data_IF_235051230027
#
_entry.id   IF_235051230027
#
_cell.length_a   1.000
_cell.length_b   1.000
_cell.length_c   1.000
_cell.angle_alpha   90.00
_cell.angle_beta   90.00
_cell.angle_gamma   90.00
#
_symmetry.space_group_name_H-M   'P 1'
#
loop_
_entity.id
_entity.type
_entity.pdbx_description
1 polymer ?
#
# COMPACT_ATOMS: atom_id res chain seq x y z
N UNK A 1 26.13 38.61 -57.49
CA UNK A 1 25.73 39.23 -56.23
C UNK A 1 24.88 39.01 -55.84
N UNK A 2 23.45 39.45 -55.61
CA UNK A 2 22.39 39.02 -54.93
C UNK A 2 21.91 37.34 -54.90
N UNK A 3 22.32 36.69 -56.07
CA UNK A 3 21.68 35.13 -56.29
C UNK A 3 22.54 34.61 -55.02
N UNK A 4 23.70 34.80 -54.65
CA UNK A 4 24.69 34.26 -53.85
C UNK A 4 24.01 34.36 -52.52
N UNK A 5 24.00 35.58 -51.94
CA UNK A 5 23.39 35.89 -50.76
C UNK A 5 21.69 35.34 -50.64
N UNK A 6 21.30 34.95 -51.23
CA UNK A 6 19.65 34.29 -51.36
C UNK A 6 19.98 32.74 -50.81
N UNK A 7 20.87 32.47 -51.82
CA UNK A 7 21.65 30.65 -51.73
C UNK A 7 22.15 30.67 -50.05
N UNK A 8 22.84 31.63 -49.67
CA UNK A 8 23.76 31.27 -48.17
C UNK A 8 22.66 31.63 -47.48
N UNK A 9 21.52 32.70 -47.53
CA UNK A 9 20.46 32.41 -46.57
C UNK A 9 19.39 31.25 -46.66
N UNK A 10 19.06 30.94 -47.76
CA UNK A 10 18.72 29.74 -47.64
C UNK A 10 19.12 28.83 -47.07
N UNK A 11 20.43 28.32 -47.27
CA UNK A 11 21.41 27.28 -46.51
C UNK A 11 21.65 27.50 -45.21
N UNK A 12 21.66 28.97 -44.66
CA UNK A 12 21.67 29.00 -43.37
C UNK A 12 19.82 28.61 -42.65
N UNK A 13 18.64 28.88 -43.04
CA UNK A 13 17.60 29.02 -42.78
C UNK A 13 17.23 27.39 -42.73
N UNK A 14 17.63 26.55 -44.01
CA UNK A 14 17.67 25.15 -44.33
C UNK A 14 18.25 24.55 -42.60
N UNK A 15 19.65 25.24 -42.40
CA UNK A 15 20.74 24.48 -41.38
C UNK A 15 19.97 24.46 -40.38
N UNK A 16 19.28 25.67 -39.93
CA UNK A 16 18.64 26.28 -38.48
C UNK A 16 17.48 25.30 -38.86
N UNK A 17 16.91 25.32 -39.94
CA UNK A 17 15.47 24.31 -39.61
C UNK A 17 16.01 22.55 -39.23
N UNK A 18 16.84 22.17 -39.74
CA UNK A 18 17.42 21.03 -39.53
C UNK A 18 18.15 20.49 -37.94
N UNK A 19 18.46 21.42 -37.15
CA UNK A 19 19.28 22.00 -35.98
C UNK A 19 17.94 22.06 -35.01
N UNK A 20 17.09 23.10 -35.26
CA UNK A 20 15.57 22.50 -34.94
C UNK A 20 14.92 21.57 -34.37
N UNK A 21 14.66 20.95 -35.79
CA UNK A 21 14.16 19.81 -35.70
C UNK A 21 15.01 18.62 -34.76
N UNK A 22 16.32 18.43 -35.36
CA UNK A 22 16.99 17.64 -34.30
C UNK A 22 16.84 17.81 -32.40
N UNK A 23 16.60 19.08 -32.22
CA UNK A 23 16.84 19.49 -31.09
C UNK A 23 15.11 18.87 -30.23
N UNK A 24 14.22 18.99 -30.77
CA UNK A 24 12.71 18.46 -30.90
C UNK A 24 12.82 16.91 -30.77
N UNK A 25 13.10 16.40 -31.44
CA UNK A 25 13.97 14.83 -31.44
C UNK A 25 14.31 14.22 -29.73
N UNK A 26 15.38 15.21 -29.69
CA UNK A 26 16.18 14.84 -28.53
C UNK A 26 15.73 14.86 -27.37
N UNK A 27 14.70 16.11 -27.24
CA UNK A 27 13.74 16.32 -25.86
C UNK A 27 12.28 15.39 -26.03
N UNK A 28 11.88 15.18 -27.47
CA UNK A 28 10.60 14.22 -27.32
C UNK A 28 11.48 13.24 -26.61
N UNK A 29 12.59 12.38 -27.16
CA UNK A 29 13.15 11.02 -26.81
C UNK A 29 13.49 11.29 -25.35
N UNK A 30 14.22 12.41 -25.02
CA UNK A 30 14.33 12.25 -23.65
C UNK A 30 12.90 12.40 -22.77
N UNK A 31 12.08 13.10 -22.72
CA UNK A 31 10.58 13.01 -21.77
C UNK A 31 10.45 11.78 -22.43
N UNK A 32 9.98 11.21 -23.18
CA UNK A 32 9.71 9.94 -23.03
C UNK A 32 10.39 8.46 -22.41
N UNK A 33 11.84 9.12 -22.60
CA UNK A 33 12.76 8.11 -21.54
C UNK A 33 12.42 8.21 -19.96
N UNK A 34 12.05 9.19 -19.56
CA UNK A 34 11.39 10.03 -18.39
C UNK A 34 10.33 9.49 -17.86
N UNK A 35 8.97 9.73 -18.64
CA UNK A 35 7.61 8.85 -18.72
C UNK A 35 7.65 7.53 -18.57
N UNK A 36 8.21 7.05 -19.56
CA UNK A 36 8.57 5.70 -19.12
C UNK A 36 9.26 4.97 -17.85
N UNK A 37 10.32 5.63 -17.68
CA UNK A 37 10.88 5.50 -16.03
C UNK A 37 10.00 5.36 -14.97
N UNK A 38 9.35 6.54 -15.10
CA UNK A 38 8.23 7.15 -13.78
C UNK A 38 7.39 6.31 -13.88
N UNK A 39 6.35 5.64 -15.09
CA UNK A 39 5.65 4.43 -15.05
C UNK A 39 6.38 2.74 -14.57
N UNK A 40 7.59 2.93 -14.58
CA UNK A 40 7.86 1.61 -14.26
C UNK A 40 8.56 1.29 -12.28
N UNK A 41 8.73 2.92 -12.52
CA UNK A 41 9.12 3.21 -11.03
C UNK A 41 7.54 3.62 -10.05
N UNK A 42 6.39 3.74 -10.38
CA UNK A 42 5.18 3.44 -10.11
C UNK A 42 4.77 2.15 -9.36
N UNK A 43 5.12 1.43 -11.13
CA UNK A 43 4.04 0.20 -10.86
C UNK A 43 5.14 -1.02 -10.49
N UNK A 44 6.61 -0.49 -10.33
CA UNK A 44 7.10 -1.36 -9.57
C UNK A 44 6.67 -0.84 -7.70
N UNK A 45 6.50 0.35 -7.33
CA UNK A 45 6.42 0.30 -5.97
C UNK A 45 4.67 -0.32 -5.98
N UNK A 46 4.51 -0.05 -6.41
CA UNK A 46 3.10 -0.52 -6.18
C UNK A 46 2.75 -2.47 -6.43
N UNK A 47 4.00 -3.22 -6.86
CA UNK A 47 3.66 -4.36 -6.63
C UNK A 47 4.33 -4.31 -5.68
N UNK A 48 5.37 -4.02 -5.40
CA UNK A 48 6.16 -3.68 -3.71
C UNK A 48 5.44 -3.61 -2.73
N UNK A 49 4.12 -2.48 -3.01
CA UNK A 49 3.15 -2.46 -1.71
C UNK A 49 2.29 -3.86 -1.55
N UNK A 50 1.76 -4.57 -2.63
CA UNK A 50 0.61 -5.40 -2.69
C UNK A 50 1.61 -6.45 -2.03
N UNK A 51 2.71 -6.95 -2.40
CA UNK A 51 3.57 -8.24 -1.72
C UNK A 51 3.96 -7.88 -0.64
N UNK A 52 3.82 -6.38 0.35
CA UNK A 52 4.02 -6.31 1.52
C UNK A 52 3.11 -6.43 2.07
N UNK A 53 1.64 -6.45 1.64
CA UNK A 53 0.43 -6.08 1.76
C UNK A 53 -0.30 -7.13 2.14
N UNK A 54 0.04 -8.44 1.23
CA UNK A 54 -0.33 -9.72 1.47
C UNK A 54 0.69 -10.84 2.23
N UNK A 55 2.01 -10.19 2.29
CA UNK A 55 3.05 -10.96 3.69
C UNK A 55 2.19 -10.24 4.71
N UNK A 56 2.11 -9.47 5.02
CA UNK A 56 1.45 -8.60 6.29
C UNK A 56 0.25 -9.54 6.73
N UNK A 57 -0.83 -9.52 6.07
CA UNK A 57 -1.79 -10.36 6.09
C UNK A 57 -1.79 -11.69 6.17
N UNK A 58 -0.70 -12.44 5.50
CA UNK A 58 -0.50 -13.83 6.71
C UNK A 58 0.54 -13.76 7.89
N UNK A 59 0.89 -13.19 7.72
CA UNK A 59 1.66 -12.56 9.09
C UNK A 59 1.08 -12.73 10.29
N UNK A 60 -0.29 -12.04 10.25
CA UNK A 60 -1.20 -11.66 10.83
C UNK A 60 -2.31 -12.91 11.53
N UNK A 61 -2.51 -14.08 9.91
CA UNK A 61 -2.99 -15.12 9.91
C UNK A 61 -2.62 -15.77 10.53
N UNK A 62 -1.32 -16.12 10.31
CA UNK A 62 -0.59 -17.05 11.08
C UNK A 62 -0.64 -16.67 12.61
N UNK A 63 -0.20 -15.04 12.88
CA UNK A 63 -0.29 -14.92 14.14
C UNK A 63 -1.70 -15.47 15.48
N UNK A 64 -2.43 -14.64 14.29
CA UNK A 64 -3.86 -15.23 15.32
C UNK A 64 -4.31 -16.54 15.20
N UNK A 65 -3.64 -17.42 14.43
CA UNK A 65 -4.09 -18.85 14.28
C UNK A 65 -3.68 -19.21 15.90
N UNK A 66 -1.99 -18.81 16.10
CA UNK A 66 -1.10 -19.11 17.23
C UNK A 66 -2.04 -19.03 18.39
N UNK A 67 -2.54 -17.43 18.61
CA UNK A 67 -2.85 -17.19 19.88
C UNK A 67 -4.14 -17.98 19.99
N UNK A 68 -4.17 -18.35 21.63
CA UNK A 68 -4.74 -18.95 22.21
C UNK A 68 -6.15 -17.75 23.15
N UNK A 69 -7.11 -17.70 23.41
CA UNK A 69 -7.92 -17.21 24.35
C UNK A 69 -7.43 -17.01 25.69
N UNK A 70 -7.56 -16.28 26.25
CA UNK A 70 -7.53 -16.82 27.45
C UNK A 70 -8.93 -16.23 28.55
N UNK A 71 -9.37 -17.26 28.46
CA UNK A 71 -10.50 -17.30 29.54
C UNK A 71 -10.23 -16.59 31.06
N UNK A 72 -11.50 -16.15 31.06
CA UNK A 72 -11.64 -15.16 32.51
C UNK A 72 -11.46 -16.38 33.90
N UNK A 73 -11.12 -15.74 35.00
CA UNK A 73 -11.14 -16.55 36.38
C UNK A 73 -12.75 -17.42 37.12
N UNK A 74 -13.84 -16.50 36.29
CA UNK A 74 -14.76 -16.57 36.58
C UNK A 74 -15.35 -18.04 35.53
N UNK A 75 -15.28 -17.85 34.21
CA UNK A 75 -15.23 -19.05 33.79
C UNK A 75 -14.26 -20.48 34.49
N UNK A 76 -13.32 -20.54 34.75
CA UNK A 76 -12.38 -21.49 34.70
C UNK A 76 -13.36 -22.03 36.25
N UNK A 77 -13.24 -21.08 36.93
CA UNK A 77 -14.45 -20.89 38.29
C UNK A 77 -15.60 -21.87 38.00
N UNK A 78 -16.55 -21.40 36.93
CA UNK A 78 -17.86 -21.97 36.46
C UNK A 78 -17.35 -23.25 36.13
N UNK A 79 -17.06 -23.61 35.27
CA UNK A 79 -16.32 -24.38 34.89
C UNK A 79 -15.80 -25.82 36.07
N UNK A 80 -15.34 -25.69 36.97
CA UNK A 80 -14.98 -26.51 38.07
C UNK A 80 -16.03 -26.80 38.81
N UNK A 81 -16.87 -25.68 39.14
CA UNK A 81 -18.34 -25.98 40.03
C UNK A 81 -18.77 -27.04 39.09
N UNK A 82 -19.08 -27.17 37.50
CA UNK A 82 -20.39 -27.76 36.62
C UNK A 82 -19.27 -28.78 37.13
N UNK A 83 -18.06 -29.39 37.37
CA UNK A 83 -17.33 -30.83 37.34
C UNK A 83 -17.84 -31.07 38.73
N UNK A 84 -17.87 -30.43 39.48
CA UNK A 84 -18.15 -30.54 41.46
C UNK A 84 -19.20 -31.20 40.89
N UNK A 85 -19.92 -30.56 40.58
CA UNK A 85 -21.52 -30.89 40.80
C UNK A 85 -21.90 -31.82 39.84
N UNK A 86 -21.42 -32.46 38.53
CA UNK A 86 -21.64 -33.46 37.86
C UNK A 86 -20.72 -34.72 38.90
N UNK A 87 -19.74 -35.18 39.59
CA UNK A 87 -18.96 -35.90 40.23
C UNK A 87 -20.31 -36.22 41.55
N UNK A 88 -20.96 -34.89 42.32
CA UNK A 88 -21.85 -35.47 43.07
C UNK A 88 -23.04 -35.83 42.40
N UNK A 89 -23.30 -36.26 41.42
CA UNK A 89 -24.45 -36.22 41.22
C UNK A 89 -25.63 -35.76 40.95
N UNK A 90 -25.29 -33.94 40.78
CA UNK A 90 -26.10 -33.13 41.16
C UNK A 90 -26.48 -32.79 39.63
N UNK A 91 -27.05 -33.59 38.49
CA UNK A 91 -26.68 -32.94 37.30
C UNK A 91 -28.46 -31.91 36.81
N UNK A 92 -28.88 -31.90 37.62
CA UNK A 92 -30.19 -31.00 36.83
C UNK A 92 -29.01 -29.52 37.69
N UNK A 93 -28.36 -29.33 38.61
CA UNK A 93 -27.52 -28.06 39.34
C UNK A 93 -26.52 -27.71 38.34
N UNK A 94 -25.34 -28.74 37.99
CA UNK A 94 -24.46 -28.55 37.03
C UNK A 94 -24.91 -28.20 35.68
N UNK A 95 -25.79 -28.95 34.79
CA UNK A 95 -26.52 -28.60 33.69
C UNK A 95 -27.27 -26.58 33.82
N UNK A 96 -27.52 -26.02 35.18
CA UNK A 96 -27.80 -24.95 35.07
C UNK A 96 -26.02 -24.41 35.17
N UNK A 97 -25.34 -24.46 35.45
CA UNK A 97 -24.08 -24.11 35.56
C UNK A 97 -23.47 -24.41 34.28
N UNK A 98 -23.55 -25.17 33.82
CA UNK A 98 -23.16 -25.61 32.30
C UNK A 98 -24.11 -24.28 31.27
N UNK A 99 -24.69 -24.14 31.11
CA UNK A 99 -25.43 -22.64 30.52
C UNK A 99 -25.23 -21.73 30.94
N UNK A 100 -24.62 -21.27 31.56
CA UNK A 100 -24.01 -19.96 32.40
C UNK A 100 -22.64 -20.27 31.96
N UNK A 101 -21.83 -21.19 32.10
CA UNK A 101 -20.23 -20.88 31.52
C UNK A 101 -20.61 -21.12 30.20
N UNK A 102 -20.86 -21.65 29.14
CA UNK A 102 -21.31 -21.99 27.72
C UNK A 102 -21.51 -20.47 27.69
N UNK A 103 -22.73 -19.56 27.90
CA UNK A 103 -22.74 -18.44 27.61
C UNK A 103 -21.76 -17.07 27.51
N UNK A 104 -21.25 -17.78 29.00
CA UNK A 104 -19.85 -16.99 29.01
C UNK A 104 -18.74 -17.12 28.25
N UNK A 105 -18.33 -18.23 28.23
CA UNK A 105 -17.58 -18.70 26.96
C UNK A 105 -18.21 -17.92 25.97
N UNK A 106 -19.06 -18.42 25.39
CA UNK A 106 -19.01 -18.12 24.08
C UNK A 106 -19.22 -16.29 23.23
N UNK A 107 -19.33 -15.19 24.63
CA UNK A 107 -18.82 -13.83 24.61
C UNK A 107 -17.58 -13.90 25.22
N UNK A 108 -17.01 -14.30 25.85
CA UNK A 108 -15.09 -13.87 25.89
C UNK A 108 -14.70 -14.27 24.60
N UNK A 109 -14.97 -15.58 23.99
CA UNK A 109 -14.47 -15.75 22.57
C UNK A 109 -15.12 -15.01 21.44
N UNK A 110 -16.14 -14.16 21.45
CA UNK A 110 -16.40 -13.02 20.77
C UNK A 110 -15.80 -12.24 20.34
N UNK A 111 -15.90 -11.50 21.88
CA UNK A 111 -15.13 -10.40 22.46
C UNK A 111 -13.45 -10.60 22.20
N UNK A 112 -12.78 -11.29 22.11
CA UNK A 112 -11.09 -11.80 21.95
C UNK A 112 -11.12 -12.22 20.61
N UNK A 113 -12.34 -12.53 19.40
CA UNK A 113 -11.90 -12.47 18.04
C UNK A 113 -11.72 -11.06 17.53
N UNK A 114 -13.03 -10.18 18.31
CA UNK A 114 -13.07 -8.76 18.13
C UNK A 114 -11.98 -7.75 17.99
N UNK A 115 -11.49 -8.07 19.14
CA UNK A 115 -9.93 -7.51 19.44
C UNK A 115 -9.16 -7.68 18.77
N UNK A 116 -8.89 -9.20 18.38
CA UNK A 116 -8.26 -9.85 17.39
C UNK A 116 -7.88 -9.44 15.91
N UNK A 117 -9.39 -9.06 15.45
CA UNK A 117 -9.61 -8.63 13.99
C UNK A 117 -9.15 -6.84 14.03
N UNK A 118 -10.03 -6.64 15.16
CA UNK A 118 -9.56 -4.87 15.43
C UNK A 118 -7.90 -4.47 15.51
N UNK A 119 -7.29 -5.58 16.12
CA UNK A 119 -6.04 -5.05 16.36
C UNK A 119 -5.18 -5.64 14.86
N UNK A 120 -5.51 -6.43 14.27
CA UNK A 120 -5.03 -7.17 12.60
C UNK A 120 -5.34 -5.66 11.36
N UNK A 121 -6.16 -5.48 11.77
CA UNK A 121 -7.05 -4.00 10.85
C UNK A 121 -6.33 -3.14 11.07
N UNK A 122 -6.33 -2.21 12.58
CA UNK A 122 -5.23 -1.73 13.02
C UNK A 122 -3.85 -1.14 12.02
N UNK A 123 -3.52 -2.35 12.52
CA UNK A 123 -2.16 -2.82 11.66
C UNK A 123 -2.22 -2.72 9.80
N UNK A 124 -3.07 -3.21 9.66
CA UNK A 124 -3.45 -3.52 8.14
C UNK A 124 -3.74 -1.75 7.55
N UNK A 125 -4.42 -0.95 8.17
CA UNK A 125 -4.53 0.28 7.96
C UNK A 125 -3.82 0.98 7.79
N UNK A 126 -2.94 1.07 9.03
CA UNK A 126 -1.35 1.70 9.19
C UNK A 126 -0.35 1.59 7.92
N UNK A 127 -0.36 0.26 7.66
CA UNK A 127 0.23 0.25 6.33
C UNK A 127 0.04 0.83 5.45
N UNK A 128 -1.15 0.87 4.74
CA UNK A 128 -1.80 1.14 3.92
C UNK A 128 -1.98 2.48 3.72
N UNK A 129 -1.80 3.49 4.87
CA UNK A 129 -1.91 4.92 4.89
C UNK A 129 -0.65 5.13 4.68
N UNK A 130 0.69 4.18 5.31
CA UNK A 130 2.07 4.44 4.93
C UNK A 130 2.41 4.47 3.19
N UNK A 131 1.78 2.94 2.78
CA UNK A 131 1.41 3.10 1.27
C UNK A 131 0.96 4.51 0.31
N UNK A 132 -0.11 4.84 0.71
CA UNK A 132 -0.77 5.83 0.45
C UNK A 132 0.03 7.13 0.25
N UNK A 133 0.81 7.74 1.50
CA UNK A 133 1.55 8.60 1.37
C UNK A 133 2.90 8.52 0.73
N UNK A 134 3.44 7.33 0.64
CA UNK A 134 4.61 6.64 -0.19
C UNK A 134 4.18 7.25 -2.07
N UNK A 135 2.89 6.75 -2.17
CA UNK A 135 2.63 6.91 -3.57
C UNK A 135 2.06 8.25 -4.07
N UNK A 136 1.80 9.34 -3.08
CA UNK A 136 1.79 10.88 -2.90
C UNK A 136 2.60 11.49 -3.33
N UNK A 137 3.72 11.01 -2.54
CA UNK A 137 5.38 11.74 -2.59
C UNK A 137 5.64 11.49 -3.68
N UNK A 138 5.42 9.91 -4.39
CA UNK A 138 6.30 9.55 -5.84
C UNK A 138 5.57 10.36 -6.43
N UNK A 139 4.67 10.44 -6.58
CA UNK A 139 3.42 10.83 -7.82
C UNK A 139 3.79 12.71 -7.65
N UNK A 140 4.02 13.76 -6.65
CA UNK A 140 4.59 14.89 -6.62
C UNK A 140 5.99 14.80 -7.33
N UNK A 141 6.86 13.80 -6.85
CA UNK A 141 8.48 13.68 -7.29
C UNK A 141 8.33 13.80 -8.93
N UNK A 142 7.60 12.77 -9.42
CA UNK A 142 7.34 12.94 -10.98
C UNK A 142 7.12 13.91 -11.43
N UNK A 143 5.14 14.62 -11.25
CA UNK A 143 5.05 15.84 -11.77
C UNK A 143 6.01 17.35 -11.59
N UNK A 144 6.64 17.12 -10.33
CA UNK A 144 8.15 18.43 -10.32
C UNK A 144 9.11 17.97 -11.14
N UNK A 145 9.39 16.69 -11.45
CA UNK A 145 10.22 16.40 -13.06
C UNK A 145 9.86 16.76 -13.53
N UNK A 146 8.54 16.40 -13.93
CA UNK A 146 8.20 16.64 -15.81
C UNK A 146 8.40 18.39 -15.77
N UNK A 147 7.86 19.11 -14.97
CA UNK A 147 8.04 20.29 -14.77
C UNK A 147 9.04 21.22 -14.72
N UNK A 148 10.05 20.28 -14.11
CA UNK A 148 11.43 20.94 -14.06
C UNK A 148 12.16 20.37 -15.59
N UNK A 149 11.83 19.61 -16.56
CA UNK A 149 12.04 19.15 -17.69
C UNK A 149 11.58 19.88 -18.89
N UNK A 150 10.69 19.91 -18.65
CA UNK A 150 9.75 21.63 -19.48
C UNK A 150 10.37 22.85 -19.53
N UNK A 151 10.78 23.37 -18.18
CA UNK A 151 11.26 24.57 -18.03
C UNK A 151 12.82 24.49 -18.95
N UNK A 152 13.39 23.23 -18.51
CA UNK A 152 14.87 23.15 -19.33
C UNK A 152 14.75 23.27 -20.50
N UNK A 153 13.83 22.53 -21.18
CA UNK A 153 13.27 22.68 -22.40
C UNK A 153 13.36 23.73 -23.52
N UNK A 154 12.48 24.97 -22.63
CA UNK A 154 12.16 26.66 -22.67
C UNK A 154 13.50 26.71 -22.47
N UNK A 155 14.38 27.20 -21.60
CA UNK A 155 15.65 27.39 -21.32
C UNK A 155 17.00 27.30 -22.44
N UNK A 156 16.66 25.91 -22.91
CA UNK A 156 17.35 25.32 -24.02
C UNK A 156 17.05 25.79 -25.45
N UNK A 157 15.77 26.16 -25.89
CA UNK A 157 15.16 26.95 -27.26
C UNK A 157 15.32 28.11 -27.21
N UNK A 158 15.04 29.00 -25.98
CA UNK A 158 16.06 30.50 -26.02
C UNK A 158 17.42 30.72 -25.72
N UNK A 159 18.59 29.63 -26.04
CA UNK A 159 19.71 29.97 -25.86
C UNK A 159 20.25 29.54 -27.19
#
# INVERSE_FOLDING_TARGET
>A
MRTRQIAERLGVEEAHMMEFQQFNALWDKKMAEYEQKALDLHDAMKERHAAEYTELQNQLHAQNVRDRPKYSKELLNLRKIQETLAKQKQYAEAHKVQQKADQLEALERSQFDELRKSKSNNKLQQLSHKHAQEMAALKKRIQAGREEQKKQRQLDLER
#
